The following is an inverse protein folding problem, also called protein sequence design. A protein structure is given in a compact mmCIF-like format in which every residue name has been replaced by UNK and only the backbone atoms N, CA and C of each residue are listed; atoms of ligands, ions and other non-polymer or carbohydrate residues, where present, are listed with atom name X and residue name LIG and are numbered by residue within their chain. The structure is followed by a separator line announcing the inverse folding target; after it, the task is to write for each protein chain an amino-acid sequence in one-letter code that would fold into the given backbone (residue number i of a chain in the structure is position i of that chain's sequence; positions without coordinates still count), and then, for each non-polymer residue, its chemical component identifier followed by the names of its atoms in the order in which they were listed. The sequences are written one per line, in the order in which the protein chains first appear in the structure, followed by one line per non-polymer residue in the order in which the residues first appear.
data_IF_166545189639
#
_entry.id   IF_166545189639
#
_cell.length_a   1.000
_cell.length_b   1.000
_cell.length_c   1.000
_cell.angle_alpha   90.00
_cell.angle_beta   90.00
_cell.angle_gamma   90.00
#
_symmetry.space_group_name_H-M   'P 1'
#
loop_
_entity.id
_entity.type
_entity.pdbx_description
1 polymer ?
#
# COMPACT_ATOMS: atom_id res chain seq x y z
N UNK A 1 13.40 -22.58 -32.94
CA UNK A 1 13.06 -22.30 -31.28
C UNK A 1 12.84 -21.05 -31.18
N UNK A 2 11.98 -21.02 -30.21
CA UNK A 2 11.17 -19.73 -29.86
C UNK A 2 11.82 -18.88 -29.10
N UNK A 3 13.11 -17.98 -29.04
CA UNK A 3 13.99 -17.26 -27.91
C UNK A 3 12.78 -16.96 -27.23
N UNK A 4 12.39 -16.37 -25.45
CA UNK A 4 12.01 -15.81 -25.07
C UNK A 4 12.92 -15.06 -24.07
N UNK A 5 12.60 -13.70 -23.58
CA UNK A 5 13.41 -12.76 -22.92
C UNK A 5 12.45 -12.23 -21.63
N UNK A 6 13.48 -12.00 -20.60
CA UNK A 6 12.43 -10.98 -19.54
C UNK A 6 13.74 -9.32 -18.93
N UNK A 7 12.34 -9.06 -18.18
CA UNK A 7 13.25 -7.50 -17.84
C UNK A 7 13.86 -8.10 -16.43
N UNK A 8 15.31 -7.69 -16.59
CA UNK A 8 15.64 -7.77 -15.65
C UNK A 8 15.54 -7.17 -14.08
N UNK A 9 15.53 -7.93 -12.97
CA UNK A 9 15.43 -7.49 -11.63
C UNK A 9 13.84 -6.37 -11.66
N UNK A 10 12.75 -6.80 -12.50
CA UNK A 10 11.54 -6.92 -12.21
C UNK A 10 10.76 -7.10 -11.04
N UNK A 11 11.10 -7.60 -9.87
CA UNK A 11 10.20 -7.73 -8.58
C UNK A 11 10.80 -6.23 -8.16
N UNK A 12 11.80 -5.17 -8.78
CA UNK A 12 12.02 -3.46 -8.10
C UNK A 12 10.95 -2.91 -8.81
N UNK A 13 10.11 -3.43 -9.72
CA UNK A 13 8.89 -2.41 -11.08
C UNK A 13 7.68 -2.79 -10.26
N UNK A 14 7.77 -4.48 -10.08
CA UNK A 14 6.53 -4.65 -9.81
C UNK A 14 6.34 -5.87 -8.94
N UNK A 15 5.06 -6.08 -7.56
CA UNK A 15 5.06 -6.85 -7.04
C UNK A 15 3.70 -7.71 -7.44
N UNK A 16 3.28 -7.03 -7.99
CA UNK A 16 1.87 -8.12 -7.78
C UNK A 16 1.79 -9.18 -9.02
N UNK A 17 0.95 -10.22 -9.02
CA UNK A 17 1.49 -11.65 -9.13
C UNK A 17 0.05 -11.58 -10.19
N UNK A 18 -0.84 -11.76 -9.30
CA UNK A 18 -2.35 -11.95 -10.20
C UNK A 18 -3.08 -11.25 -10.22
N UNK A 19 -2.74 -9.43 -9.95
CA UNK A 19 -3.41 -8.60 -11.15
C UNK A 19 -2.83 -7.90 -12.04
N UNK A 20 -3.37 -7.55 -12.87
CA UNK A 20 -2.66 -6.75 -14.57
C UNK A 20 -2.45 -5.33 -14.00
N UNK A 21 -1.94 -4.73 -12.91
CA UNK A 21 -1.57 -3.32 -12.83
C UNK A 21 -1.87 -2.13 -13.56
N UNK A 22 -2.36 -1.59 -13.24
CA UNK A 22 -2.12 -0.74 -14.30
C UNK A 22 -1.01 0.94 -14.54
N UNK A 23 -0.48 0.40 -14.05
CA UNK A 23 0.95 0.77 -13.66
C UNK A 23 2.15 0.35 -12.99
N UNK A 24 3.54 0.91 -13.83
CA UNK A 24 4.96 0.33 -12.92
C UNK A 24 5.80 1.12 -11.82
N UNK A 25 6.12 0.51 -10.94
CA UNK A 25 6.83 1.66 -10.41
C UNK A 25 8.49 2.13 -11.03
N UNK A 26 8.68 3.45 -11.68
CA UNK A 26 9.69 3.88 -12.09
C UNK A 26 10.53 4.73 -11.20
N UNK A 27 11.81 4.56 -11.27
CA UNK A 27 12.75 4.65 -9.86
C UNK A 27 13.60 5.34 -10.95
N UNK A 28 13.63 7.11 -9.83
CA UNK A 28 14.86 7.95 -10.36
C UNK A 28 16.29 7.31 -10.84
N UNK A 29 16.40 6.68 -9.80
CA UNK A 29 18.19 6.13 -9.80
C UNK A 29 18.33 5.85 -11.20
N UNK A 30 17.43 5.39 -12.59
CA UNK A 30 17.18 5.11 -14.12
C UNK A 30 18.58 6.13 -14.03
N UNK A 31 18.26 7.75 -13.87
CA UNK A 31 18.97 8.46 -14.63
C UNK A 31 20.35 8.57 -13.89
N UNK A 32 20.78 8.11 -12.89
CA UNK A 32 22.13 7.43 -12.11
C UNK A 32 23.10 6.34 -13.15
N UNK A 33 22.30 5.62 -14.22
CA UNK A 33 22.10 3.90 -14.73
C UNK A 33 23.36 4.60 -15.78
N UNK A 34 24.54 4.58 -15.95
CA UNK A 34 25.55 4.71 -17.35
C UNK A 34 25.04 4.22 -18.33
N UNK A 35 24.85 2.57 -18.21
CA UNK A 35 23.90 2.09 -19.68
C UNK A 35 23.15 2.70 -19.44
N UNK A 36 22.06 3.32 -19.32
CA UNK A 36 20.71 3.46 -19.26
C UNK A 36 21.32 5.27 -20.28
N UNK A 37 21.87 5.67 -19.34
CA UNK A 37 22.67 7.23 -20.03
C UNK A 37 23.11 6.96 -21.82
N UNK A 38 24.02 6.33 -22.22
CA UNK A 38 24.17 5.78 -23.13
C UNK A 38 23.44 5.54 -24.24
N UNK A 39 22.04 4.84 -23.83
CA UNK A 39 21.40 4.36 -24.92
C UNK A 39 20.55 5.54 -25.85
N UNK A 40 20.67 5.43 -27.11
CA UNK A 40 19.61 6.27 -27.93
C UNK A 40 18.60 6.56 -27.51
N UNK A 41 18.26 8.14 -27.75
CA UNK A 41 16.64 8.61 -26.67
C UNK A 41 15.99 7.55 -27.34
N UNK A 42 15.23 7.01 -28.64
CA UNK A 42 14.76 6.14 -28.77
C UNK A 42 14.56 4.76 -28.24
N UNK A 43 15.60 4.27 -27.89
CA UNK A 43 15.49 2.94 -27.13
C UNK A 43 15.37 2.95 -25.43
N UNK A 44 15.69 3.88 -25.58
CA UNK A 44 15.25 4.59 -23.64
C UNK A 44 14.14 4.53 -23.55
N UNK A 45 12.79 5.23 -24.84
CA UNK A 45 11.64 5.05 -24.95
C UNK A 45 11.09 3.70 -24.95
N UNK A 46 11.97 3.06 -25.68
CA UNK A 46 11.49 1.70 -26.58
C UNK A 46 11.19 0.98 -24.64
N UNK A 47 12.89 0.90 -24.30
CA UNK A 47 12.91 0.17 -22.86
C UNK A 47 11.75 0.58 -22.17
N UNK A 48 11.38 1.73 -21.90
CA UNK A 48 10.16 2.17 -20.82
C UNK A 48 8.67 1.29 -21.27
N UNK A 49 8.60 1.18 -22.44
CA UNK A 49 7.60 0.82 -22.92
C UNK A 49 7.53 -0.88 -22.90
N UNK A 50 9.19 -1.34 -23.17
CA UNK A 50 8.84 -2.78 -23.05
C UNK A 50 8.36 -3.14 -21.05
N UNK A 51 8.80 -2.23 -20.56
CA UNK A 51 8.99 -2.09 -19.12
C UNK A 51 7.03 -2.57 -18.73
N UNK A 52 6.34 -1.62 -19.48
CA UNK A 52 4.76 -1.83 -19.39
C UNK A 52 4.23 -2.96 -20.11
N UNK A 53 4.91 -3.77 -21.30
CA UNK A 53 4.69 -4.67 -21.55
C UNK A 53 4.62 -5.97 -20.59
N UNK A 54 5.96 -6.00 -20.22
CA UNK A 54 5.99 -7.28 -18.96
C UNK A 54 5.06 -7.07 -18.48
N UNK A 55 4.75 -5.70 -17.71
CA UNK A 55 3.49 -6.01 -16.62
C UNK A 55 2.04 -6.74 -17.14
N UNK A 56 2.06 -6.58 -18.48
CA UNK A 56 1.06 -7.06 -18.91
C UNK A 56 1.26 -8.87 -19.65
N UNK A 57 2.24 -9.54 -19.77
CA UNK A 57 2.61 -10.31 -19.76
C UNK A 57 3.51 -11.45 -19.07
N UNK A 58 3.43 -10.84 -17.86
CA UNK A 58 4.00 -11.70 -16.31
C UNK A 58 5.65 -11.82 -16.47
N UNK A 59 5.93 -10.59 -16.91
CA UNK A 59 7.74 -10.86 -17.35
C UNK A 59 8.30 -11.40 -18.32
N UNK A 60 7.36 -12.10 -19.67
CA UNK A 60 7.50 -13.52 -20.45
C UNK A 60 7.24 -12.54 -21.55
N UNK A 61 8.24 -12.66 -22.43
CA UNK A 61 8.52 -12.13 -24.04
C UNK A 61 9.02 -12.84 -24.88
N UNK A 62 8.45 -13.07 -26.23
CA UNK A 62 9.34 -13.83 -26.93
C UNK A 62 10.21 -12.40 -27.52
N UNK A 63 10.97 -13.46 -27.79
CA UNK A 63 12.65 -12.84 -28.68
C UNK A 63 12.14 -12.31 -29.89
N UNK A 64 11.50 -11.37 -30.40
CA UNK A 64 11.19 -10.91 -31.85
C UNK A 64 11.09 -9.60 -32.09
N UNK A 65 11.45 -8.91 -32.17
CA UNK A 65 11.83 -7.56 -32.49
C UNK A 65 10.59 -6.84 -33.45
N UNK A 66 9.80 -7.34 -34.63
CA UNK A 66 8.89 -7.33 -34.94
C UNK A 66 7.50 -7.39 -34.31
N UNK A 67 7.53 -8.34 -33.56
CA UNK A 67 6.17 -8.49 -32.53
C UNK A 67 6.25 -7.46 -31.35
N UNK A 68 7.96 -7.36 -30.91
CA UNK A 68 7.69 -6.08 -29.70
C UNK A 68 6.87 -4.88 -30.08
N UNK A 69 7.55 -4.34 -31.75
CA UNK A 69 7.51 -2.81 -32.32
C UNK A 69 5.93 -2.70 -32.07
N UNK A 70 5.44 -3.70 -32.70
CA UNK A 70 3.81 -3.74 -32.70
C UNK A 70 2.69 -3.93 -31.09
N UNK A 71 3.76 -4.62 -30.36
CA UNK A 71 3.07 -4.54 -29.20
C UNK A 71 3.23 -3.33 -28.38
N UNK A 72 4.22 -2.29 -28.42
CA UNK A 72 4.60 -1.19 -27.84
C UNK A 72 4.47 -0.21 -28.83
N UNK A 73 3.66 -0.29 -29.83
CA UNK A 73 3.57 0.97 -31.10
C UNK A 73 4.63 1.60 -31.28
N UNK A 74 5.91 1.15 -31.60
CA UNK A 74 7.19 1.73 -31.89
C UNK A 74 6.62 1.91 -33.64
N UNK A 75 7.48 3.36 -34.19
CA UNK A 75 7.78 3.75 -35.30
C UNK A 75 8.61 3.53 -35.79
N UNK A 76 10.12 2.77 -35.64
CA UNK A 76 11.31 2.43 -35.25
C UNK A 76 11.36 1.17 -35.10
N UNK A 77 12.62 0.39 -35.37
CA UNK A 77 12.75 -0.25 -35.15
C UNK A 77 13.60 -0.89 -33.58
N UNK A 78 13.21 -2.05 -32.74
CA UNK A 78 13.14 -2.27 -31.51
C UNK A 78 14.61 -2.61 -31.95
N UNK A 79 15.43 -2.49 -30.82
CA UNK A 79 17.05 -2.89 -31.00
C UNK A 79 16.91 -4.20 -29.96
N UNK A 80 16.64 -5.09 -29.76
CA UNK A 80 16.61 -5.79 -28.71
C UNK A 80 17.84 -6.47 -27.83
N UNK A 81 19.16 -6.61 -29.07
CA UNK A 81 20.65 -6.71 -28.42
C UNK A 81 21.11 -6.01 -28.10
N UNK A 82 21.28 -4.91 -28.28
CA UNK A 82 21.46 -3.49 -27.62
C UNK A 82 21.12 -3.76 -26.41
N UNK A 83 19.35 -3.79 -26.23
CA UNK A 83 19.15 -3.83 -24.63
C UNK A 83 19.74 -5.19 -23.75
N UNK A 84 19.72 -6.37 -24.74
CA UNK A 84 20.34 -7.27 -23.74
C UNK A 84 21.93 -7.40 -23.46
N UNK A 85 22.39 -6.63 -24.44
CA UNK A 85 24.24 -6.37 -24.32
C UNK A 85 24.30 -5.25 -23.03
N UNK A 86 23.35 -4.08 -22.49
CA UNK A 86 23.28 -3.18 -21.64
C UNK A 86 22.79 -3.79 -20.56
N UNK A 87 22.21 -5.39 -20.42
CA UNK A 87 21.92 -5.81 -19.28
C UNK A 87 20.30 -4.99 -18.95
N UNK A 88 19.44 -4.77 -20.07
CA UNK A 88 18.32 -4.59 -19.07
C UNK A 88 17.13 -5.55 -19.42
N UNK A 89 17.51 -6.73 -20.20
CA UNK A 89 16.80 -7.80 -20.47
C UNK A 89 17.68 -9.18 -20.89
N UNK A 90 17.07 -10.33 -20.23
CA UNK A 90 17.64 -11.46 -20.37
C UNK A 90 16.84 -12.61 -20.94
N UNK A 91 17.75 -12.88 -22.00
CA UNK A 91 17.46 -14.21 -23.03
C UNK A 91 17.62 -15.47 -22.61
N UNK A 92 16.55 -16.13 -22.26
CA UNK A 92 16.79 -17.91 -21.90
C UNK A 92 16.25 -18.38 -23.88
N UNK A 93 17.03 -18.93 -23.76
CA UNK A 93 17.18 -20.01 -25.12
C UNK A 93 16.30 -21.28 -23.94
N UNK A 94 15.24 -21.84 -25.09
CA UNK A 94 14.77 -23.41 -24.19
C UNK A 94 16.07 -24.39 -24.70
N UNK A 95 16.60 -24.12 -23.73
CA UNK A 95 17.93 -25.89 -23.49
C UNK A 95 17.79 -25.97 -22.35
N UNK A 96 16.73 -26.91 -22.09
CA UNK A 96 16.62 -27.59 -20.09
C UNK A 96 17.01 -26.50 -18.92
N UNK A 97 15.69 -25.70 -18.82
CA UNK A 97 15.39 -26.02 -17.32
C UNK A 97 14.46 -26.52 -17.25
N UNK A 98 13.59 -27.71 -17.56
CA UNK A 98 12.28 -28.73 -17.14
C UNK A 98 12.45 -29.11 -15.81
N UNK A 99 12.68 -28.40 -14.45
CA UNK A 99 13.13 -29.19 -13.65
C UNK A 99 12.50 -27.83 -12.73
N UNK A 100 10.81 -27.56 -12.73
CA UNK A 100 10.28 -28.00 -11.23
C UNK A 100 8.57 -27.69 -11.61
N UNK A 101 8.28 -29.01 -11.83
CA UNK A 101 6.76 -29.60 -11.83
C UNK A 101 5.71 -28.74 -12.49
N UNK A 102 4.96 -29.33 -13.42
CA UNK A 102 3.58 -30.43 -12.77
C UNK A 102 2.39 -29.87 -12.19
N UNK A 103 1.28 -29.88 -12.76
CA UNK A 103 0.00 -29.73 -12.86
C UNK A 103 -0.69 -30.29 -11.50
N UNK A 104 -1.56 -29.69 -10.25
CA UNK A 104 -2.36 -30.17 -9.83
C UNK A 104 -3.35 -28.84 -10.15
N UNK A 105 -4.59 -29.16 -10.26
CA UNK A 105 -6.10 -28.67 -10.34
C UNK A 105 -6.92 -28.63 -8.88
N UNK A 106 -7.19 -28.39 -8.46
CA UNK A 106 -8.43 -27.99 -7.01
C UNK A 106 -7.91 -28.20 -5.77
N UNK A 107 -8.58 -26.51 -5.40
CA UNK A 107 -9.44 -26.63 -3.92
C UNK A 107 -8.28 -26.27 -2.72
N UNK A 108 -9.12 -25.01 -2.35
CA UNK A 108 -8.99 -24.63 -1.32
C UNK A 108 -8.14 -24.40 -0.28
N UNK A 109 -8.54 -22.90 0.82
CA UNK A 109 -7.83 -22.38 1.85
C UNK A 109 -7.05 -21.69 2.20
N UNK A 110 -7.08 -20.50 2.43
CA UNK A 110 -6.66 -19.39 3.40
C UNK A 110 -5.38 -20.15 3.78
N UNK A 111 -4.33 -18.72 3.46
CA UNK A 111 -3.04 -18.71 4.35
C UNK A 111 -2.93 -17.24 3.66
N UNK A 112 -2.54 -16.29 4.72
CA UNK A 112 -1.50 -15.67 5.31
C UNK A 112 -0.89 -14.59 4.46
N UNK A 113 -0.40 -13.77 4.11
CA UNK A 113 0.59 -12.90 3.97
C UNK A 113 1.34 -12.80 4.87
N UNK A 114 2.31 -13.60 5.20
CA UNK A 114 3.63 -13.33 5.74
C UNK A 114 4.77 -12.10 5.02
N UNK A 115 4.59 -11.03 5.13
CA UNK A 115 5.59 -10.12 4.25
C UNK A 115 6.63 -9.55 5.50
N UNK A 116 8.26 -10.13 5.26
CA UNK A 116 8.97 -9.60 6.69
C UNK A 116 9.53 -8.30 6.31
N UNK A 117 9.77 -7.88 7.44
CA UNK A 117 10.98 -7.46 7.82
C UNK A 117 11.89 -5.91 6.78
N UNK A 118 12.00 -5.12 7.72
CA UNK A 118 13.21 -3.79 7.74
C UNK A 118 12.42 -3.00 8.11
N UNK A 119 13.34 -2.27 9.26
CA UNK A 119 14.37 -2.22 9.85
C UNK A 119 14.03 -2.08 11.33
N UNK A 120 14.78 -2.76 12.34
CA UNK A 120 15.18 -3.14 13.35
C UNK A 120 15.34 -1.13 14.01
N UNK A 121 14.20 -0.77 14.78
CA UNK A 121 14.82 0.17 15.79
C UNK A 121 14.47 -0.70 16.71
N UNK A 122 15.61 -1.27 17.40
CA UNK A 122 14.99 -1.89 19.20
C UNK A 122 15.30 -0.46 20.42
N UNK A 123 14.06 -0.02 20.10
CA UNK A 123 14.34 0.62 21.80
C UNK A 123 12.76 -0.03 22.33
N UNK A 124 12.91 -0.87 22.94
CA UNK A 124 12.30 -1.67 23.85
C UNK A 124 11.85 -0.61 25.17
N UNK A 125 10.79 0.28 25.06
CA UNK A 125 10.23 1.44 26.02
C UNK A 125 8.97 0.44 25.88
N UNK A 126 9.33 -0.36 27.42
CA UNK A 126 7.61 -0.75 28.13
C UNK A 126 6.52 0.57 27.54
N UNK A 127 5.80 1.15 26.65
CA UNK A 127 4.83 1.79 25.94
C UNK A 127 3.69 1.79 27.12
N UNK A 128 3.72 3.09 27.66
CA UNK A 128 2.92 3.38 29.26
C UNK A 128 1.70 3.59 28.37
N UNK A 129 0.42 2.58 28.50
CA UNK A 129 -1.08 2.70 27.72
C UNK A 129 -2.09 3.12 28.75
N UNK A 130 -1.40 3.24 30.24
CA UNK A 130 -2.34 3.70 31.29
C UNK A 130 -3.01 5.08 30.75
N UNK A 131 -2.45 5.99 30.05
CA UNK A 131 -3.24 7.28 29.70
C UNK A 131 -4.59 7.14 28.75
N UNK A 132 -4.56 5.98 28.35
CA UNK A 132 -5.90 5.45 27.85
C UNK A 132 -6.92 5.22 28.25
N UNK A 133 -6.59 5.15 29.54
CA UNK A 133 -7.81 4.75 30.66
C UNK A 133 -8.55 3.55 30.38
N UNK A 134 -8.26 2.63 29.62
CA UNK A 134 -9.09 1.13 29.01
C UNK A 134 -8.67 -0.05 29.86
N UNK A 135 -9.08 -0.91 30.07
CA UNK A 135 -8.89 -2.31 30.57
C UNK A 135 -7.82 -3.28 28.65
N UNK A 136 -7.59 -3.94 29.62
CA UNK A 136 -6.17 -4.74 29.42
C UNK A 136 -7.09 -5.43 27.84
N UNK A 137 -8.42 -5.44 28.04
CA UNK A 137 -9.18 -6.25 27.16
C UNK A 137 -9.37 -5.10 25.88
N UNK A 138 -10.07 -4.11 26.05
CA UNK A 138 -9.86 -2.78 24.96
C UNK A 138 -9.05 -2.51 24.42
N UNK A 139 -7.83 -2.74 25.15
CA UNK A 139 -6.18 -2.88 24.38
C UNK A 139 -5.91 -3.06 23.33
N UNK A 140 -6.28 -4.78 23.47
CA UNK A 140 -6.22 -5.65 22.24
C UNK A 140 -7.20 -5.54 21.47
N UNK A 141 -8.67 -4.71 21.69
CA UNK A 141 -9.16 -4.03 20.50
C UNK A 141 -8.57 -3.26 19.49
N UNK A 142 -8.06 -2.31 20.46
CA UNK A 142 -7.39 -1.13 20.18
C UNK A 142 -6.32 -1.41 19.19
N UNK A 143 -5.36 -2.50 19.73
CA UNK A 143 -3.99 -3.06 18.89
C UNK A 143 -4.71 -3.96 17.45
N UNK A 144 -5.58 -4.12 17.53
CA UNK A 144 -6.57 -5.36 16.05
C UNK A 144 -6.92 -4.40 15.52
N UNK A 145 -7.95 -3.19 16.11
CA UNK A 145 -8.84 -2.66 14.90
C UNK A 145 -7.22 -1.67 13.98
N UNK A 146 -6.50 -1.30 14.79
CA UNK A 146 -5.66 -0.32 13.90
C UNK A 146 -4.41 -1.19 13.24
N UNK A 147 -4.05 -2.52 13.57
CA UNK A 147 -4.01 -3.71 12.46
C UNK A 147 -4.58 -3.52 11.58
N UNK A 148 -5.79 -3.97 11.97
CA UNK A 148 -6.96 -4.05 10.56
C UNK A 148 -6.84 -2.49 9.46
N UNK A 149 -6.49 -1.25 10.28
CA UNK A 149 -6.70 -0.13 9.63
C UNK A 149 -5.43 0.34 9.05
N UNK A 150 -4.43 -0.74 8.96
CA UNK A 150 -3.19 -0.76 8.32
C UNK A 150 -2.24 0.73 8.81
N UNK A 151 -2.67 0.92 10.66
CA UNK A 151 -2.15 2.05 11.37
C UNK A 151 -0.76 1.49 11.73
N UNK A 152 0.19 2.07 11.76
CA UNK A 152 1.99 1.84 11.42
C UNK A 152 1.64 1.58 13.37
N UNK A 153 3.05 1.34 13.82
CA UNK A 153 3.27 1.36 15.27
C UNK A 153 2.79 2.11 16.55
N UNK A 154 2.76 1.56 17.99
CA UNK A 154 2.47 2.14 19.04
C UNK A 154 4.30 3.33 19.27
N UNK A 155 3.89 4.74 18.42
CA UNK A 155 4.30 5.59 19.88
C UNK A 155 3.64 6.50 20.30
N UNK A 156 4.73 7.31 21.89
CA UNK A 156 4.21 7.78 22.78
C UNK A 156 3.46 8.92 22.20
N UNK A 157 3.72 9.43 21.12
CA UNK A 157 2.87 10.35 19.96
C UNK A 157 1.86 9.87 19.63
N UNK A 158 1.57 8.78 19.30
CA UNK A 158 0.22 7.84 18.63
C UNK A 158 -0.61 7.93 20.16
N UNK A 159 0.00 7.36 20.99
CA UNK A 159 -0.59 6.63 22.29
C UNK A 159 -1.52 8.35 22.96
N UNK A 160 -0.74 9.31 23.47
CA UNK A 160 -0.65 10.39 23.75
C UNK A 160 -1.57 10.79 22.68
N UNK A 161 -2.06 10.91 21.73
CA UNK A 161 -3.36 11.41 20.22
C UNK A 161 -4.38 10.52 20.90
N UNK A 162 -4.67 9.39 20.85
CA UNK A 162 -5.11 8.46 20.93
C UNK A 162 -5.66 9.08 22.38
N UNK A 163 -5.30 9.02 23.55
CA UNK A 163 -5.35 9.35 24.88
C UNK A 163 -6.55 10.80 24.95
N UNK A 164 -6.00 11.51 24.44
CA UNK A 164 -6.79 12.53 23.99
C UNK A 164 -8.50 12.60 23.69
N UNK A 165 -8.54 12.37 22.38
CA UNK A 165 -9.22 11.63 21.58
C UNK A 165 -10.64 11.02 22.04
N UNK A 166 -9.95 10.43 23.04
CA UNK A 166 -10.85 8.97 23.77
C UNK A 166 -11.38 9.81 25.18
N UNK A 167 -10.51 10.92 25.64
CA UNK A 167 -10.74 11.53 26.57
C UNK A 167 -12.14 12.85 26.15
N UNK A 168 -11.92 13.51 25.32
CA UNK A 168 -12.94 14.23 24.33
C UNK A 168 -14.03 13.38 24.03
N UNK A 169 -14.06 12.40 23.51
CA UNK A 169 -15.57 11.28 23.80
C UNK A 169 -15.96 11.02 25.06
N UNK A 170 -15.18 10.40 26.12
CA UNK A 170 -15.96 10.19 27.38
C UNK A 170 -16.25 11.67 28.29
N UNK A 171 -15.93 12.49 28.06
CA UNK A 171 -16.23 14.32 28.08
C UNK A 171 -17.57 14.04 27.60
N UNK A 172 -17.99 14.04 26.49
CA UNK A 172 -18.84 14.03 25.66
C UNK A 172 -20.21 12.73 26.36
N UNK A 173 -19.96 11.69 27.03
CA UNK A 173 -20.52 11.48 27.65
C UNK A 173 -20.73 9.36 26.74
N UNK A 174 -19.64 9.13 25.79
CA UNK A 174 -19.27 7.93 25.11
C UNK A 174 -18.87 7.31 26.64
N UNK A 175 -18.96 5.99 26.11
CA UNK A 175 -18.33 4.44 26.36
C UNK A 175 -17.26 4.62 25.74
N UNK A 176 -16.08 3.53 26.54
CA UNK A 176 -14.93 2.65 26.06
C UNK A 176 -15.30 2.03 24.62
N UNK A 177 -16.45 1.14 24.83
CA UNK A 177 -17.14 0.36 24.12
C UNK A 177 -17.51 1.26 22.89
N UNK A 178 -18.41 1.84 22.88
CA UNK A 178 -18.97 2.96 21.92
C UNK A 178 -17.90 3.69 20.64
N UNK A 179 -16.66 4.11 21.14
CA UNK A 179 -15.78 5.00 20.76
C UNK A 179 -14.96 3.75 19.74
N UNK A 180 -14.63 2.69 20.43
CA UNK A 180 -13.87 1.55 19.65
C UNK A 180 -14.74 0.67 18.65
N UNK A 181 -16.04 1.00 18.67
CA UNK A 181 -17.21 0.19 17.83
C UNK A 181 -17.31 1.58 16.52
N UNK A 182 -17.01 2.71 17.01
CA UNK A 182 -17.28 3.71 16.18
C UNK A 182 -16.09 3.53 14.80
N UNK A 183 -14.73 3.42 15.83
CA UNK A 183 -12.94 3.80 15.18
C UNK A 183 -13.16 2.32 13.94
N UNK A 184 -13.97 1.21 14.44
CA UNK A 184 -14.04 0.51 13.62
C UNK A 184 -14.64 0.55 12.34
N UNK A 185 -15.87 0.69 13.08
CA UNK A 185 -16.77 0.89 11.40
C UNK A 185 -16.26 2.04 10.71
N UNK A 186 -15.43 2.95 11.15
CA UNK A 186 -14.76 4.11 10.25
C UNK A 186 -13.85 3.48 9.42
N UNK A 187 -12.95 2.47 10.06
CA UNK A 187 -11.61 2.00 9.35
C UNK A 187 -10.38 2.66 8.84
N UNK A 188 -10.48 4.15 9.65
CA UNK A 188 -9.88 4.88 9.64
C UNK A 188 -8.10 4.29 10.40
N UNK A 189 -7.11 4.77 10.19
CA UNK A 189 -5.89 4.51 11.39
C UNK A 189 -5.67 5.03 12.39
N UNK A 190 -6.59 6.30 12.87
CA UNK A 190 -6.65 6.87 14.51
C UNK A 190 -8.04 7.21 14.55
N UNK A 191 -8.06 6.96 15.74
CA UNK A 191 -9.83 7.46 16.26
C UNK A 191 -9.91 9.09 16.27
N UNK A 192 -10.91 9.97 15.86
CA UNK A 192 -11.38 11.34 16.37
C UNK A 192 -12.51 11.26 16.66
N UNK A 193 -12.51 12.37 17.99
CA UNK A 193 -14.07 12.16 18.47
C UNK A 193 -14.66 12.88 18.37
N UNK A 194 -14.46 14.00 17.07
CA UNK A 194 -15.03 14.99 16.28
C UNK A 194 -16.31 12.97 15.38
N UNK A 195 -16.13 12.35 15.18
CA UNK A 195 -16.99 11.08 14.84
C UNK A 195 -18.14 10.66 15.18
N UNK A 196 -17.80 11.38 16.75
CA UNK A 196 -18.74 10.40 17.75
C UNK A 196 -20.25 11.78 17.58
N UNK A 197 -21.46 10.95 17.47
CA UNK A 197 -22.84 12.06 17.96
C UNK A 197 -22.45 13.08 18.42
N UNK A 198 -23.24 14.30 18.33
CA UNK A 198 -23.01 15.20 19.25
C UNK A 198 -23.94 14.81 20.80
N UNK A 199 -23.63 15.20 22.08
CA UNK A 199 -24.27 14.35 22.91
C UNK A 199 -25.45 15.17 23.02
N UNK A 200 -26.28 14.60 24.02
CA UNK A 200 -27.87 15.16 24.42
C UNK A 200 -27.71 16.19 25.25
N UNK A 201 -26.60 16.86 25.90
CA UNK A 201 -25.59 18.23 26.54
C UNK A 201 -25.70 19.21 25.51
N UNK A 202 -25.16 18.98 24.78
CA UNK A 202 -25.11 20.37 23.65
C UNK A 202 -26.41 20.71 22.97
N UNK A 203 -27.77 19.66 22.69
CA UNK A 203 -29.03 20.10 22.54
C UNK A 203 -29.41 20.67 23.46
N UNK A 204 -29.17 20.83 25.13
CA UNK A 204 -30.12 21.26 26.25
C UNK A 204 -29.01 23.13 26.11
N UNK A 205 -28.02 23.19 25.98
CA UNK A 205 -27.46 24.41 26.08
C UNK A 205 -27.54 25.40 25.48
N UNK A 206 -28.06 24.87 24.06
CA UNK A 206 -28.74 25.42 22.59
C UNK A 206 -30.25 25.72 23.04
N UNK A 207 -30.94 25.50 23.64
CA UNK A 207 -32.22 25.34 23.98
C UNK A 207 -32.40 26.80 25.65
N UNK A 208 -31.81 26.61 26.28
CA UNK A 208 -31.53 27.34 27.12
C UNK A 208 -31.03 28.88 27.00
N UNK A 209 -29.94 28.74 25.80
CA UNK A 209 -29.50 30.36 25.57
C UNK A 209 -30.96 31.32 24.47
N UNK A 210 -31.58 30.32 23.66
CA UNK A 210 -32.46 30.88 23.09
C UNK A 210 -33.37 31.23 23.93
N UNK A 211 -33.73 30.86 25.40
CA UNK A 211 -35.11 31.83 26.36
C UNK A 211 -34.57 32.92 26.73
N UNK A 212 -33.44 33.24 26.76
CA UNK A 212 -33.26 34.52 27.43
C UNK A 212 -33.39 36.02 26.82
N UNK A 213 -33.62 35.76 25.48
CA UNK A 213 -34.04 36.86 24.72
C UNK A 213 -35.74 37.04 24.16
N UNK A 214 -36.40 36.87 25.41
CA UNK A 214 -37.82 37.64 25.33
C UNK A 214 -38.83 38.02 26.56
N UNK A 215 -37.34 38.60 27.12
CA UNK A 215 -38.39 39.72 27.84
C UNK A 215 -37.35 41.21 28.03
N UNK A 216 -38.10 42.07 27.48
CA UNK A 216 -38.08 43.59 27.05
C UNK A 216 -39.01 44.50 25.98
N UNK A 217 -39.66 45.17 26.31
CA UNK A 217 -40.41 45.99 25.63
C UNK A 217 -41.23 45.67 24.52
N UNK A 218 -42.21 46.29 24.28
CA UNK A 218 -43.50 47.13 24.61
C UNK A 218 -44.59 47.06 25.57
#
# INVERSE_FOLDING_TARGET
MKKTFCVKSWDKFQHYKDRNPPWIKLHNHLLDDYDFEELPDTTKCHLLCIWMLASRTNNKMVHDSSWIKRKIGASTAVDLKLLEARGFIEVHSQEQDASNMLASEEKSRDRVETEKSRVDTSVNSDLDFSSLKISDYELKEVRRIRKKNKGGDFTDRVIKGLSKEFELSRSSGFTNDQILTEWETRGWKSFKAEWMPKSKQEKQAHSFENQKYKSGKF
#
